data_IF_173159074743
#
_entry.id   IF_173159074743
#
_cell.length_a   1.000
_cell.length_b   1.000
_cell.length_c   1.000
_cell.angle_alpha   90.00
_cell.angle_beta   90.00
_cell.angle_gamma   90.00
#
_symmetry.space_group_name_H-M   'P 1'
#
loop_
_entity.id
_entity.type
_entity.pdbx_description
1 polymer ?
#
# COMPACT_ATOMS: atom_id res chain seq x y z
N UNK A 1 -12.75 29.46 17.93
CA UNK A 1 -11.45 28.26 17.04
C UNK A 1 -12.40 27.77 16.55
N UNK A 2 -12.02 28.10 14.49
CA UNK A 2 -12.50 27.55 13.99
C UNK A 2 -10.94 25.94 13.87
N UNK A 3 -11.96 25.07 13.83
CA UNK A 3 -11.28 23.80 14.03
C UNK A 3 -11.58 23.59 12.33
N UNK A 4 -10.15 23.43 12.02
CA UNK A 4 -10.03 23.12 10.32
C UNK A 4 -10.16 21.35 10.67
N UNK A 5 -10.90 20.95 10.09
CA UNK A 5 -11.23 19.29 9.54
C UNK A 5 -10.53 19.66 8.86
N UNK A 6 -9.27 17.95 8.98
CA UNK A 6 -8.55 17.73 7.97
C UNK A 6 -9.37 17.06 6.66
N UNK A 7 -9.07 17.42 5.67
CA UNK A 7 -9.57 17.14 4.07
C UNK A 7 -9.81 15.72 4.38
N UNK A 8 -11.32 15.11 4.21
CA UNK A 8 -11.41 13.78 4.67
C UNK A 8 -10.79 12.47 3.42
N UNK A 9 -10.00 13.38 2.40
CA UNK A 9 -9.24 12.88 1.35
C UNK A 9 -7.88 13.08 1.68
N UNK A 10 -7.17 13.74 2.91
CA UNK A 10 -5.61 13.33 3.44
C UNK A 10 -6.09 12.60 4.63
N UNK A 11 -6.78 12.69 5.81
CA UNK A 11 -7.18 10.87 6.53
C UNK A 11 -7.29 10.04 5.95
N UNK A 12 -7.78 9.70 4.65
CA UNK A 12 -8.07 8.47 3.83
C UNK A 12 -6.58 7.73 3.35
N UNK A 13 -5.80 9.22 2.88
CA UNK A 13 -4.88 8.58 1.98
C UNK A 13 -3.45 8.65 3.20
N UNK A 14 -3.34 8.97 4.36
CA UNK A 14 -2.86 8.79 5.77
C UNK A 14 -2.97 7.32 6.28
N UNK A 15 -4.08 6.93 6.14
CA UNK A 15 -5.04 5.60 6.49
C UNK A 15 -4.37 4.43 5.61
N UNK A 16 -4.58 4.69 4.34
CA UNK A 16 -4.27 3.60 2.91
C UNK A 16 -2.92 3.64 3.28
N UNK A 17 -1.99 4.70 3.57
CA UNK A 17 -0.41 4.74 3.57
C UNK A 17 0.00 3.92 4.61
N UNK A 18 -0.80 4.28 5.90
CA UNK A 18 -0.47 3.31 7.25
C UNK A 18 -0.15 1.68 6.86
N UNK A 19 -1.42 1.80 6.34
CA UNK A 19 -1.97 0.26 6.07
C UNK A 19 -0.73 -0.53 5.20
N UNK A 20 -0.36 0.23 3.55
CA UNK A 20 0.96 -0.16 2.93
C UNK A 20 2.17 -0.22 3.90
N UNK A 21 2.41 0.40 4.69
CA UNK A 21 3.33 0.57 5.31
C UNK A 21 3.49 -0.78 6.24
N UNK A 22 2.15 -0.80 6.97
CA UNK A 22 2.21 -2.29 7.74
C UNK A 22 2.57 -3.10 7.11
N UNK A 23 1.69 -3.23 5.81
CA UNK A 23 1.67 -4.47 5.06
C UNK A 23 3.07 -5.01 4.48
N UNK A 24 4.03 -3.85 4.16
CA UNK A 24 5.13 -4.40 3.72
C UNK A 24 6.16 -4.32 4.61
N UNK A 25 6.10 -4.33 5.80
CA UNK A 25 7.14 -4.26 6.96
C UNK A 25 6.21 -5.83 7.37
N UNK A 26 5.19 -6.51 7.39
CA UNK A 26 4.90 -7.85 7.35
C UNK A 26 5.52 -8.71 6.37
N UNK A 27 5.00 -8.42 4.92
CA UNK A 27 6.17 -8.80 4.25
C UNK A 27 7.26 -9.26 4.04
N UNK A 28 7.99 -8.20 4.89
CA UNK A 28 9.74 -8.30 4.85
C UNK A 28 10.11 -9.03 6.15
N UNK A 29 9.16 -9.44 7.36
CA UNK A 29 9.37 -10.22 8.33
C UNK A 29 9.02 -11.53 8.21
N UNK A 30 8.11 -12.14 7.19
CA UNK A 30 7.73 -12.94 6.58
C UNK A 30 9.63 -13.70 5.81
N UNK A 31 9.88 -12.82 4.89
CA UNK A 31 11.57 -12.76 4.25
C UNK A 31 12.37 -13.29 4.81
N UNK A 32 12.39 -12.45 6.05
CA UNK A 32 13.45 -12.68 6.97
C UNK A 32 13.01 -14.19 7.87
N UNK A 33 12.20 -14.25 7.97
CA UNK A 33 11.55 -15.70 8.71
C UNK A 33 12.00 -16.98 7.67
N UNK A 34 11.72 -16.43 6.57
CA UNK A 34 12.00 -17.65 5.32
C UNK A 34 13.78 -17.90 5.38
N UNK A 35 14.17 -16.57 5.21
CA UNK A 35 15.96 -16.75 4.82
C UNK A 35 16.98 -16.93 5.69
N UNK A 36 16.10 -16.79 7.08
CA UNK A 36 17.27 -16.89 8.64
C UNK A 36 17.08 -18.14 9.33
N UNK A 37 15.52 -18.41 9.08
CA UNK A 37 15.07 -19.70 10.18
C UNK A 37 14.68 -20.35 9.15
N UNK A 38 14.22 -21.10 8.27
CA UNK A 38 12.85 -21.88 6.84
C UNK A 38 14.88 -22.59 6.64
N UNK A 39 15.02 -21.45 5.74
CA UNK A 39 16.03 -21.96 4.56
C UNK A 39 17.69 -22.47 5.67
N UNK A 40 18.23 -22.30 6.69
CA UNK A 40 19.10 -22.73 7.74
C UNK A 40 18.61 -24.06 8.23
N UNK A 41 17.10 -23.80 9.17
CA UNK A 41 16.58 -24.99 9.17
C UNK A 41 17.02 -26.32 8.54
N UNK A 42 16.48 -26.07 7.36
CA UNK A 42 16.28 -27.06 5.66
C UNK A 42 17.97 -27.75 5.72
N UNK A 43 18.54 -26.54 5.16
CA UNK A 43 20.15 -27.38 4.82
C UNK A 43 20.93 -27.85 6.17
N UNK A 44 20.39 -26.94 6.92
CA UNK A 44 21.06 -28.17 8.55
C UNK A 44 20.37 -29.49 8.69
N UNK A 45 19.39 -29.65 8.29
CA UNK A 45 18.36 -30.87 8.66
C UNK A 45 18.14 -30.73 9.78
N UNK A 46 17.80 -30.08 10.10
CA UNK A 46 17.32 -29.76 11.85
C UNK A 46 16.18 -30.16 12.30
N UNK A 47 15.28 -30.23 11.05
CA UNK A 47 13.52 -30.42 11.25
C UNK A 47 14.02 -30.95 9.55
N UNK A 48 12.93 -31.96 10.00
CA UNK A 48 12.32 -32.92 9.12
C UNK A 48 11.02 -31.90 8.33
N UNK A 49 11.13 -32.21 6.99
CA UNK A 49 9.98 -31.18 6.18
C UNK A 49 8.45 -31.11 6.18
N UNK A 50 8.09 -31.81 7.35
CA UNK A 50 6.86 -31.89 8.02
C UNK A 50 7.05 -31.18 8.92
N UNK A 51 7.81 -31.16 9.74
CA UNK A 51 8.19 -30.34 11.28
C UNK A 51 8.27 -28.78 10.09
N UNK A 52 8.98 -28.92 9.35
CA UNK A 52 9.54 -27.45 9.06
C UNK A 52 7.95 -26.58 8.14
N UNK A 53 7.20 -27.51 7.61
CA UNK A 53 5.88 -27.46 7.19
C UNK A 53 5.02 -26.73 8.51
N UNK A 54 5.02 -27.39 9.55
CA UNK A 54 4.15 -27.36 10.31
C UNK A 54 4.15 -25.77 11.62
N UNK A 55 5.92 -25.89 11.42
CA UNK A 55 5.84 -24.43 11.78
C UNK A 55 5.94 -23.74 11.43
N UNK A 56 6.53 -22.87 9.81
CA UNK A 56 6.57 -22.05 8.66
C UNK A 56 5.41 -22.23 8.19
N UNK A 57 4.83 -23.11 8.39
CA UNK A 57 2.98 -22.71 7.58
C UNK A 57 3.92 -22.98 6.15
N UNK A 58 2.65 -22.45 5.10
CA UNK A 58 3.24 -21.92 3.84
C UNK A 58 3.47 -20.68 3.44
N UNK A 59 4.77 -20.45 4.55
CA UNK A 59 5.21 -19.10 4.06
C UNK A 59 5.77 -18.45 3.20
N UNK A 60 5.68 -19.42 1.80
CA UNK A 60 5.88 -19.06 0.78
C UNK A 60 4.43 -18.04 0.21
N UNK A 61 3.79 -19.13 0.09
CA UNK A 61 2.51 -18.47 0.03
C UNK A 61 2.23 -17.46 0.36
N UNK A 62 1.74 -17.03 1.57
CA UNK A 62 2.10 -15.61 2.15
C UNK A 62 2.64 -14.68 1.87
N UNK A 63 4.15 -15.08 1.42
CA UNK A 63 4.91 -13.91 0.83
C UNK A 63 4.31 -13.08 -0.32
N UNK A 64 4.14 -14.40 -1.39
CA UNK A 64 3.49 -14.25 -2.59
C UNK A 64 1.72 -13.16 -2.70
N UNK A 65 1.45 -13.72 -1.86
CA UNK A 65 -0.08 -13.28 -1.22
C UNK A 65 -0.05 -11.75 -0.68
N UNK A 66 1.06 -11.38 0.22
CA UNK A 66 1.55 -10.19 0.52
C UNK A 66 2.23 -9.07 -0.50
N UNK A 67 2.69 -9.90 -1.05
CA UNK A 67 3.67 -8.81 -2.33
C UNK A 67 2.43 -8.83 -3.37
N UNK A 68 1.28 -9.80 -4.00
CA UNK A 68 0.86 -9.11 -4.38
C UNK A 68 -0.89 -8.29 -3.97
N UNK A 69 -1.22 -8.25 -2.92
CA UNK A 69 -1.65 -7.19 -2.41
C UNK A 69 -1.16 -6.10 -1.85
N UNK A 70 0.28 -5.95 -1.80
CA UNK A 70 0.53 -4.87 -1.88
C UNK A 70 0.91 -3.83 -3.04
N UNK A 71 1.37 -4.64 -4.33
CA UNK A 71 0.85 -4.39 -5.58
C UNK A 71 -0.16 -3.33 -5.95
N UNK A 72 -1.56 -3.95 -5.40
CA UNK A 72 -3.14 -3.77 -5.85
C UNK A 72 -3.07 -2.75 -5.02
N UNK A 73 -2.28 -2.60 -3.88
CA UNK A 73 -2.67 -0.90 -2.81
C UNK A 73 -1.82 -0.24 -3.30
N UNK A 74 -0.74 -0.25 -4.12
CA UNK A 74 0.13 0.60 -4.51
C UNK A 74 -0.60 1.90 -5.81
N UNK A 75 -1.05 0.43 -6.76
CA UNK A 75 -1.85 1.14 -7.78
C UNK A 75 -3.16 1.73 -7.62
N UNK A 76 -4.06 1.37 -6.25
CA UNK A 76 -4.97 2.50 -6.04
C UNK A 76 -4.54 3.33 -5.86
N UNK A 77 -3.68 3.56 -4.94
CA UNK A 77 -2.81 4.94 -4.45
C UNK A 77 -2.43 5.66 -5.59
N UNK A 78 -1.57 5.19 -6.51
CA UNK A 78 -0.94 5.85 -7.89
C UNK A 78 -2.14 6.59 -8.40
N UNK A 79 -3.16 5.59 -9.28
CA UNK A 79 -4.74 5.70 -9.20
C UNK A 79 -5.23 7.10 -8.85
N UNK A 80 -5.45 7.41 -7.31
CA UNK A 80 -6.09 8.54 -7.20
C UNK A 80 -5.07 9.96 -6.57
N UNK A 81 -3.51 9.41 -7.14
CA UNK A 81 -3.13 10.88 -7.97
C UNK A 81 -2.79 10.83 -9.03
N UNK A 82 -3.74 10.39 -9.90
CA UNK A 82 -3.13 10.77 -11.56
C UNK A 82 -4.56 11.47 -11.59
N UNK A 83 -5.73 11.05 -10.92
CA UNK A 83 -7.21 11.76 -10.80
C UNK A 83 -7.20 13.27 -10.14
N UNK A 84 -5.80 13.71 -9.51
CA UNK A 84 -5.40 14.59 -8.43
C UNK A 84 -4.78 16.00 -9.75
N UNK A 85 -4.02 15.76 -10.65
CA UNK A 85 -3.59 16.64 -11.91
C UNK A 85 -4.76 17.30 -13.00
N UNK A 86 -4.19 18.67 -13.43
CA UNK A 86 -5.05 19.88 -13.38
C UNK A 86 -5.87 20.25 -14.85
N UNK A 87 -6.86 19.72 -14.38
CA UNK A 87 -7.43 19.49 -16.02
C UNK A 87 -8.90 20.33 -15.77
N UNK A 88 -9.26 20.89 -14.58
CA UNK A 88 -10.65 21.47 -14.50
C UNK A 88 -10.92 22.90 -13.63
N UNK A 89 -9.61 23.00 -13.25
CA UNK A 89 -9.63 24.66 -12.39
C UNK A 89 -9.20 25.50 -12.91
N UNK A 90 -8.84 25.77 -14.69
CA UNK A 90 -9.14 27.06 -15.24
C UNK A 90 -9.89 26.71 -16.33
N UNK A 91 -11.42 27.09 -15.85
CA UNK A 91 -12.04 28.04 -17.03
C UNK A 91 -11.99 29.69 -16.55
N UNK A 92 -10.78 30.03 -17.77
CA UNK A 92 -10.61 30.82 -18.15
C UNK A 92 -11.89 32.35 -17.35
N UNK A 93 -10.59 33.33 -16.76
CA UNK A 93 -10.71 34.62 -16.55
C UNK A 93 -10.66 35.45 -17.89
N UNK A 94 -11.15 34.75 -18.97
CA UNK A 94 -11.39 35.63 -19.92
C UNK A 94 -12.77 35.15 -20.76
N UNK A 95 -14.05 35.15 -20.12
CA UNK A 95 -15.34 35.45 -20.99
C UNK A 95 -15.77 37.06 -21.65
N UNK A 96 -14.81 37.75 -22.23
CA UNK A 96 -16.08 38.96 -22.26
C UNK A 96 -17.39 38.97 -22.19
N UNK A 97 -18.00 38.15 -22.23
CA UNK A 97 -19.73 37.90 -22.38
C UNK A 97 -19.93 37.86 -21.01
N UNK A 98 -19.38 37.94 -19.93
CA UNK A 98 -19.59 37.38 -18.60
C UNK A 98 -19.91 39.14 -18.09
N UNK A 99 -19.59 39.99 -18.46
CA UNK A 99 -19.82 41.43 -18.10
C UNK A 99 -20.74 41.71 -18.47
N UNK A 100 -21.49 41.26 -18.85
CA UNK A 100 -23.00 42.43 -19.70
C UNK A 100 -24.18 41.00 -18.70
N UNK A 101 -23.77 40.70 -17.91
CA UNK A 101 -25.26 39.99 -17.09
C UNK A 101 -25.45 40.34 -15.49
N UNK A 102 -25.07 41.25 -15.29
CA UNK A 102 -25.16 41.83 -13.82
C UNK A 102 -24.98 43.53 -13.65
#
# INVERSE_FOLDING_TARGET
>A
RQWHWPDASQERKESVLEFVNTEASYGEDLRIIKEEFYLPMQVAGLLSQEQLQGIFSNIQELIDLNESFLEILQEEIDQEQEVGLPGYGQLSSSSPLLSQLF
#
